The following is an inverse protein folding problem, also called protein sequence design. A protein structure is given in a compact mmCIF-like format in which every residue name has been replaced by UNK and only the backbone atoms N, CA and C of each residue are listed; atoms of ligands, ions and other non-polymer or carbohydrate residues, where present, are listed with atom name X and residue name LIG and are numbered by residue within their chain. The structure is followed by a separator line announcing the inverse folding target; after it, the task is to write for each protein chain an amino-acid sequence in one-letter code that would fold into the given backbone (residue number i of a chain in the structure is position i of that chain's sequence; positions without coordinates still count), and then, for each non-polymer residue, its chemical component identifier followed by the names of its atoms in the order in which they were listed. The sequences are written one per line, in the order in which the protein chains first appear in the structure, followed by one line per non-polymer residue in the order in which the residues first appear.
data_IF_471806901864
#
_entry.id   IF_471806901864
#
_cell.length_a   1.000
_cell.length_b   1.000
_cell.length_c   1.000
_cell.angle_alpha   90.00
_cell.angle_beta   90.00
_cell.angle_gamma   90.00
#
_symmetry.space_group_name_H-M   'P 1'
#
loop_
_entity.id
_entity.type
_entity.pdbx_description
1 polymer ?
#
# COMPACT_ATOMS: atom_id res chain seq x y z
N UNK A 1 7.37 -21.31 -1.45
CA UNK A 1 5.68 -21.11 -1.28
C UNK A 1 4.97 -21.81 -1.04
N UNK A 2 4.29 -21.68 0.34
CA UNK A 2 3.58 -22.92 0.73
C UNK A 2 1.82 -22.59 0.04
N UNK A 3 0.57 -23.29 0.25
CA UNK A 3 -0.48 -23.30 -0.32
C UNK A 3 -1.47 -21.79 0.13
N UNK A 4 -0.98 -21.52 1.14
CA UNK A 4 -1.36 -20.29 1.96
C UNK A 4 -0.62 -19.03 1.49
N UNK A 5 0.52 -19.32 1.20
CA UNK A 5 1.28 -18.29 1.08
C UNK A 5 1.32 -17.94 -0.79
N UNK A 6 1.09 -18.98 -1.09
CA UNK A 6 0.08 -18.42 -2.41
C UNK A 6 -0.72 -17.68 -2.53
N UNK A 7 -1.85 -18.26 -1.63
CA UNK A 7 -3.41 -17.44 -2.08
C UNK A 7 -3.19 -16.00 -1.27
N UNK A 8 -2.42 -16.11 0.12
CA UNK A 8 -1.71 -14.39 0.20
C UNK A 8 -1.38 -13.45 -0.83
N UNK A 9 -0.11 -13.67 -1.56
CA UNK A 9 0.16 -13.48 -2.96
C UNK A 9 -1.40 -12.94 -3.57
N UNK A 10 -2.02 -13.98 -3.89
CA UNK A 10 -3.10 -13.78 -4.90
C UNK A 10 -4.29 -12.58 -4.72
N UNK A 11 -4.60 -12.57 -2.80
CA UNK A 11 -5.52 -11.87 -2.33
C UNK A 11 -3.90 -10.30 -2.68
N UNK A 12 -3.39 -10.16 -2.38
CA UNK A 12 -2.39 -9.15 -2.26
C UNK A 12 -2.18 -8.65 -3.55
N UNK A 13 -2.18 -9.39 -5.03
CA UNK A 13 -2.41 -8.67 -5.99
C UNK A 13 -3.21 -7.85 -6.61
N UNK A 14 -4.73 -9.01 -6.02
CA UNK A 14 -5.95 -8.46 -6.07
C UNK A 14 -6.68 -7.01 -5.53
N UNK A 15 -6.14 -7.03 -3.99
CA UNK A 15 -5.81 -5.73 -3.96
C UNK A 15 -5.75 -4.62 -4.50
N UNK A 16 -4.14 -4.82 -4.87
CA UNK A 16 -3.19 -3.85 -5.47
C UNK A 16 -3.83 -3.31 -7.42
N UNK A 17 -4.36 -4.41 -7.60
CA UNK A 17 -5.42 -4.03 -8.66
C UNK A 17 -6.51 -3.30 -8.80
N UNK A 18 -7.34 -3.31 -7.54
CA UNK A 18 -8.07 -2.33 -7.46
C UNK A 18 -8.51 -0.82 -6.61
N UNK A 19 -7.15 -0.69 -6.12
CA UNK A 19 -6.83 0.72 -5.08
C UNK A 19 -5.44 0.45 -4.86
N UNK A 20 -5.24 1.73 -5.07
CA UNK A 20 -3.37 1.62 -3.85
C UNK A 20 -3.74 1.85 -2.55
N UNK A 21 -2.43 0.88 -2.78
CA UNK A 21 -2.64 0.99 -0.60
C UNK A 21 -1.06 0.97 -0.78
N UNK A 22 -0.93 1.42 0.53
CA UNK A 22 0.38 1.25 1.86
C UNK A 22 0.91 0.05 1.94
N UNK A 23 2.06 -0.64 1.80
CA UNK A 23 2.86 -1.47 2.52
C UNK A 23 2.08 -2.11 3.88
N UNK A 24 1.50 -0.82 4.80
CA UNK A 24 1.08 -1.67 6.54
C UNK A 24 -0.62 -1.28 6.00
N UNK A 25 -1.02 -1.31 5.45
CA UNK A 25 -2.81 -0.84 4.89
C UNK A 25 -3.31 -1.97 4.49
N UNK A 26 -2.15 -2.33 3.65
CA UNK A 26 -2.29 -4.09 2.81
C UNK A 26 -1.88 -4.80 3.42
N UNK A 27 -0.33 -5.12 4.72
CA UNK A 27 -0.68 -5.96 5.46
C UNK A 27 -2.06 -6.43 6.50
N UNK A 28 -2.57 -5.25 7.18
CA UNK A 28 -3.91 -5.03 7.95
C UNK A 28 -5.01 -5.85 7.45
N UNK A 29 -5.01 -5.61 5.80
CA UNK A 29 -6.06 -5.77 5.10
C UNK A 29 -5.83 -7.28 4.97
N UNK A 30 -4.88 -8.05 4.67
CA UNK A 30 -4.51 -9.62 4.44
C UNK A 30 -4.60 -10.25 5.61
N UNK A 31 -4.28 -9.30 7.49
CA UNK A 31 -4.36 -10.15 8.32
C UNK A 31 -5.56 -10.04 8.92
N UNK A 32 -6.54 -8.75 8.32
CA UNK A 32 -7.79 -8.86 9.06
C UNK A 32 -8.90 -10.23 9.05
N UNK A 33 -9.38 -10.14 10.56
CA UNK A 33 -10.25 -11.42 10.83
C UNK A 33 -11.27 -10.95 9.94
N UNK A 34 -11.96 -9.49 9.47
CA UNK A 34 -12.82 -9.39 8.42
C UNK A 34 -12.73 -9.24 7.32
N UNK A 35 -11.03 -9.06 7.26
CA UNK A 35 -10.68 -9.28 5.54
C UNK A 35 -10.04 -11.29 5.16
N UNK A 36 -9.43 -11.03 4.71
CA UNK A 36 -8.78 -12.66 4.75
C UNK A 36 -8.19 -13.40 5.90
N UNK A 37 -7.98 -13.27 6.81
CA UNK A 37 -7.30 -13.77 7.76
C UNK A 37 -5.89 -14.73 7.79
N UNK A 38 -5.23 -14.07 7.05
CA UNK A 38 -3.71 -14.66 6.82
C UNK A 38 -3.17 -14.54 7.78
N UNK A 39 -2.25 -15.56 8.44
CA UNK A 39 -1.23 -15.21 9.38
C UNK A 39 -0.03 -13.83 9.26
N UNK A 40 0.37 -13.37 9.84
CA UNK A 40 1.05 -12.28 9.75
C UNK A 40 2.37 -12.46 9.11
N UNK A 41 2.92 -13.85 8.79
CA UNK A 41 3.86 -14.36 8.09
C UNK A 41 3.58 -14.60 6.61
N UNK A 42 2.04 -15.16 6.43
CA UNK A 42 1.98 -15.43 4.91
C UNK A 42 1.77 -13.92 4.51
N UNK A 43 1.30 -12.73 4.87
CA UNK A 43 0.82 -11.70 4.83
C UNK A 43 2.61 -10.99 4.40
N UNK A 44 3.31 -10.93 5.00
CA UNK A 44 4.42 -10.45 5.01
C UNK A 44 5.41 -11.03 3.91
N UNK A 45 5.05 -12.77 3.77
CA UNK A 45 5.79 -13.27 2.51
C UNK A 45 5.28 -12.86 1.30
N UNK A 46 4.13 -12.46 0.95
CA UNK A 46 3.24 -12.08 -0.07
C UNK A 46 4.15 -11.06 -0.35
N UNK A 47 3.72 -10.02 0.71
CA UNK A 47 4.42 -8.70 -0.12
C UNK A 47 5.80 -8.15 -0.36
N UNK A 48 6.26 -9.05 0.41
CA UNK A 48 7.89 -9.58 -0.06
C UNK A 48 8.57 -9.99 -1.57
N UNK A 49 7.69 -10.57 -1.74
CA UNK A 49 7.43 -11.47 -2.69
C UNK A 49 6.77 -11.22 -4.01
N UNK A 50 5.80 -10.12 -4.01
CA UNK A 50 5.59 -9.17 -4.99
C UNK A 50 6.84 -7.81 -5.27
N UNK A 51 7.76 -7.51 -4.08
CA UNK A 51 8.46 -6.57 -4.43
C UNK A 51 9.35 -7.00 -4.56
N UNK A 52 9.88 -8.43 -4.40
CA UNK A 52 10.78 -9.18 -5.64
C UNK A 52 10.82 -9.67 -6.45
N UNK A 53 9.69 -9.69 -7.09
CA UNK A 53 9.18 -10.10 -7.85
C UNK A 53 9.66 -8.75 -9.26
N UNK A 54 9.06 -7.85 -8.52
CA UNK A 54 8.72 -6.40 -9.29
C UNK A 54 7.46 -6.38 -10.00
N UNK A 55 6.68 -7.31 -9.09
CA UNK A 55 4.93 -7.01 -9.24
C UNK A 55 4.46 -5.71 -8.46
N UNK A 56 5.10 -4.84 -7.74
CA UNK A 56 4.84 -4.26 -6.61
C UNK A 56 6.40 -3.05 -6.77
N UNK A 57 5.45 -1.60 -7.19
CA UNK A 57 6.19 -0.52 -6.85
C UNK A 57 6.09 0.07 -5.62
N UNK A 58 6.36 0.42 -5.06
CA UNK A 58 5.73 1.46 -3.41
C UNK A 58 6.13 2.75 -3.62
N UNK A 59 6.64 3.18 -4.41
CA UNK A 59 6.65 4.52 -4.68
C UNK A 59 5.60 4.91 -5.69
N UNK A 60 5.25 4.19 -6.81
CA UNK A 60 4.36 4.41 -8.10
C UNK A 60 2.88 3.71 -6.58
N UNK A 61 3.01 3.28 -6.06
CA UNK A 61 1.30 2.95 -4.95
C UNK A 61 1.31 4.18 -4.41
N UNK A 62 2.89 4.71 -4.15
CA UNK A 62 2.41 5.78 -3.40
C UNK A 62 2.00 7.43 -4.28
N UNK A 63 2.65 7.16 -4.84
CA UNK A 63 1.56 8.37 -5.94
C UNK A 63 0.23 8.44 -6.35
N UNK A 64 0.11 6.74 -6.76
CA UNK A 64 -1.81 6.51 -6.77
C UNK A 64 -2.26 6.84 -6.02
N UNK A 65 -1.89 6.56 -4.45
CA UNK A 65 -2.82 7.16 -3.07
C UNK A 65 -2.90 8.44 -3.11
N UNK A 66 -1.43 9.47 -3.38
CA UNK A 66 -1.40 10.64 -3.55
C UNK A 66 -2.53 11.39 -4.68
N UNK A 67 -2.86 10.70 -5.57
CA UNK A 67 -3.45 10.95 -6.71
C UNK A 67 -5.15 11.17 -6.19
N UNK A 68 -4.92 9.74 -5.39
CA UNK A 68 -6.62 9.39 -5.44
C UNK A 68 -7.51 9.93 -4.15
N UNK A 69 -6.06 10.65 -3.10
CA UNK A 69 -6.62 11.99 -2.45
C UNK A 69 -6.87 12.73 -3.12
N UNK A 70 -6.84 13.21 -3.70
CA UNK A 70 -6.90 14.75 -4.73
C UNK A 70 -7.81 14.58 -5.96
N UNK A 71 -8.28 13.38 -5.80
CA UNK A 71 -9.50 13.45 -6.38
C UNK A 71 -10.69 13.44 -5.89
N UNK A 72 -10.21 12.91 -4.72
CA UNK A 72 -11.67 13.08 -3.67
C UNK A 72 -11.75 14.59 -3.15
N UNK A 73 -10.25 15.08 -2.46
CA UNK A 73 -10.80 16.66 -2.10
C UNK A 73 -9.23 17.18 -1.74
N UNK A 74 -9.35 18.72 -2.11
CA UNK A 74 -7.93 19.38 -1.90
C UNK A 74 -7.22 19.31 -0.93
N UNK A 75 -5.87 18.75 -1.09
CA UNK A 75 -4.72 18.99 0.12
C UNK A 75 -3.60 20.35 -0.45
N UNK A 76 -3.10 20.50 1.09
CA UNK A 76 -2.11 21.39 0.67
C UNK A 76 -0.99 20.12 0.63
N UNK A 77 0.46 20.44 0.32
CA UNK A 77 1.46 19.56 0.37
C UNK A 77 1.76 18.87 1.48
N UNK A 78 2.06 19.40 2.53
CA UNK A 78 1.77 18.98 3.59
C UNK A 78 0.84 18.54 4.45
N UNK A 79 -0.15 18.63 3.88
CA UNK A 79 -1.91 17.93 4.78
C UNK A 79 -1.50 16.31 4.15
N UNK A 80 -0.94 16.49 2.54
CA UNK A 80 -0.88 15.21 1.93
C UNK A 80 0.29 14.52 2.56
N UNK A 81 1.20 15.18 2.79
CA UNK A 81 2.65 14.53 3.17
C UNK A 81 2.04 13.66 4.69
N UNK A 82 1.11 14.00 5.64
CA UNK A 82 0.72 13.80 6.60
C UNK A 82 -0.11 12.49 6.64
N UNK A 83 -1.14 12.91 5.73
CA UNK A 83 -2.13 11.84 4.93
C UNK A 83 -1.71 10.38 4.60
N UNK A 84 -0.37 10.51 3.78
CA UNK A 84 0.25 9.42 3.47
C UNK A 84 1.47 8.68 4.39
N UNK A 85 2.28 9.64 5.49
CA UNK A 85 3.33 9.46 5.77
C UNK A 85 2.82 8.95 7.43
N UNK A 86 1.51 9.24 7.74
CA UNK A 86 0.97 8.97 9.27
C UNK A 86 0.97 8.12 9.16
N UNK A 87 1.35 7.20 10.62
CA UNK A 87 0.67 5.47 11.21
C UNK A 87 -0.83 5.92 11.01
N UNK A 88 -1.62 6.86 11.31
CA UNK A 88 -3.19 6.71 11.38
C UNK A 88 -3.57 7.17 9.83
N UNK A 89 -2.59 7.40 8.85
CA UNK A 89 -3.37 7.53 7.43
C UNK A 89 -2.65 6.44 6.90
N UNK A 90 -1.84 6.47 5.66
CA UNK A 90 -1.16 4.94 5.13
C UNK A 90 -0.11 4.97 5.66
N UNK A 91 1.03 5.51 6.38
CA UNK A 91 2.05 4.88 6.90
C UNK A 91 2.90 4.72 6.15
N UNK A 92 3.05 5.32 4.97
CA UNK A 92 4.01 5.23 3.60
C UNK A 92 5.67 5.39 4.44
N UNK A 93 6.72 5.12 3.88
CA UNK A 93 7.61 5.91 4.70
C UNK A 93 7.94 7.31 3.98
N UNK A 94 8.74 7.98 4.73
CA UNK A 94 8.53 9.59 4.59
C UNK A 94 9.48 9.80 2.84
N UNK A 95 10.16 9.11 2.39
CA UNK A 95 10.54 9.20 0.90
C UNK A 95 9.97 8.62 -0.02
N UNK A 96 8.71 7.53 0.19
CA UNK A 96 7.69 7.46 -0.59
C UNK A 96 6.98 8.61 -0.64
N UNK A 97 6.21 8.92 0.67
CA UNK A 97 5.07 10.04 0.73
C UNK A 97 5.64 11.07 -0.09
N UNK A 98 6.80 11.49 -0.23
CA UNK A 98 7.73 12.38 -0.79
C UNK A 98 7.51 12.31 -2.42
N UNK A 99 7.97 11.16 -2.79
CA UNK A 99 7.73 10.71 -4.06
C UNK A 99 6.00 10.90 -4.74
N UNK A 100 5.43 10.56 -3.95
CA UNK A 100 4.14 10.39 -4.22
C UNK A 100 3.54 12.08 -4.56
N UNK A 101 3.85 12.63 -3.64
CA UNK A 101 3.71 14.44 -3.41
C UNK A 101 4.22 14.99 -4.88
N UNK A 102 5.37 14.45 -5.09
CA UNK A 102 6.41 15.03 -6.78
C UNK A 102 5.51 14.20 -7.77
N UNK A 103 5.02 13.06 -7.44
CA UNK A 103 4.10 12.60 -8.94
C UNK A 103 3.10 13.35 -8.96
N UNK A 104 2.18 13.90 -8.20
CA UNK A 104 1.15 14.90 -7.99
C UNK A 104 1.44 16.67 -8.28
N UNK A 105 2.72 16.52 -8.00
CA UNK A 105 2.94 18.19 -8.74
C UNK A 105 2.93 18.70 -7.06
N UNK A 106 3.15 18.42 -5.80
CA UNK A 106 3.15 19.12 -4.96
C UNK A 106 4.85 18.76 -4.39
#
# INVERSE_FOLDING_TARGET
MTTAQSSAVRSDQSYLSFSAFSRVGLTEQLTSEYGEGFTPEDAEFAIAYLRSTGAVDWNQEAAESAKSYLEIQGFSRDGLYEQLASEYGEGVTPDQANFGLAAVGL
#
